data_IF_061860796824
#
_entry.id   IF_061860796824
#
_cell.length_a   1.000
_cell.length_b   1.000
_cell.length_c   1.000
_cell.angle_alpha   90.00
_cell.angle_beta   90.00
_cell.angle_gamma   90.00
#
_symmetry.space_group_name_H-M   'P 1'
#
loop_
_entity.id
_entity.type
_entity.pdbx_description
1 polymer ?
#
# COMPACT_ATOMS: atom_id res chain seq x y z
N UNK A 1 31.44 -19.61 -1.66
CA UNK A 1 30.22 -19.76 -2.51
C UNK A 1 30.79 -17.94 -3.11
N UNK A 2 31.89 -18.20 -4.18
CA UNK A 2 32.79 -17.28 -4.61
C UNK A 2 32.24 -17.28 -6.18
N UNK A 3 32.25 -15.99 -6.72
CA UNK A 3 31.93 -15.82 -7.79
C UNK A 3 30.92 -15.84 -8.77
N UNK A 4 29.55 -14.97 -8.24
CA UNK A 4 28.52 -14.65 -9.13
C UNK A 4 29.00 -14.32 -10.40
N UNK A 5 29.20 -14.89 -11.67
CA UNK A 5 28.35 -14.45 -12.71
C UNK A 5 27.51 -13.46 -13.02
N UNK A 6 27.87 -12.14 -13.12
CA UNK A 6 27.52 -11.02 -13.28
C UNK A 6 28.03 -10.76 -14.61
N UNK A 7 29.18 -11.54 -15.41
CA UNK A 7 30.33 -10.93 -16.07
C UNK A 7 29.44 -11.65 -17.76
N UNK A 8 28.39 -12.39 -17.74
CA UNK A 8 27.39 -12.32 -19.08
C UNK A 8 26.24 -10.97 -19.47
N UNK A 9 26.10 -10.16 -19.03
CA UNK A 9 25.61 -8.84 -19.37
C UNK A 9 25.93 -8.63 -20.13
N UNK A 10 25.89 -8.09 -21.46
CA UNK A 10 26.06 -7.88 -22.99
C UNK A 10 27.15 -6.55 -22.71
N UNK A 11 28.36 -6.86 -23.73
CA UNK A 11 29.14 -6.18 -23.86
C UNK A 11 29.00 -4.63 -24.75
N UNK A 12 28.02 -4.87 -25.06
CA UNK A 12 27.23 -3.33 -25.77
C UNK A 12 26.44 -2.75 -24.89
N UNK A 13 25.89 -1.47 -24.81
CA UNK A 13 25.29 -0.93 -24.20
C UNK A 13 24.36 -0.71 -24.80
N UNK A 14 23.49 -1.23 -24.65
CA UNK A 14 22.03 -1.12 -24.85
C UNK A 14 21.24 0.53 -24.86
N UNK A 15 20.60 0.33 -25.56
CA UNK A 15 19.91 1.59 -25.84
C UNK A 15 18.09 1.78 -24.72
N UNK A 16 18.05 1.97 -23.98
CA UNK A 16 16.90 1.80 -23.49
C UNK A 16 15.62 2.14 -23.67
N UNK A 17 14.68 1.35 -23.63
CA UNK A 17 13.51 1.79 -24.13
C UNK A 17 12.70 2.66 -23.31
N UNK A 18 12.10 3.61 -24.02
CA UNK A 18 11.70 5.15 -23.30
C UNK A 18 10.11 5.53 -24.02
N UNK A 19 9.21 6.39 -23.06
CA UNK A 19 8.37 7.41 -23.66
C UNK A 19 8.58 8.06 -24.49
N UNK A 20 8.00 8.63 -25.07
CA UNK A 20 8.12 9.88 -26.34
C UNK A 20 8.00 10.91 -25.11
N UNK A 21 8.56 11.61 -25.73
CA UNK A 21 8.44 12.91 -24.77
C UNK A 21 6.95 13.61 -24.22
N UNK A 22 6.36 13.20 -25.56
CA UNK A 22 4.56 13.71 -25.16
C UNK A 22 3.33 12.92 -24.58
N UNK A 23 4.49 10.93 -24.46
CA UNK A 23 3.95 10.50 -23.71
C UNK A 23 2.94 9.74 -24.63
N UNK A 24 2.92 9.53 -25.52
CA UNK A 24 1.85 8.97 -26.40
C UNK A 24 1.78 7.72 -27.22
N UNK A 25 3.42 7.34 -26.98
CA UNK A 25 3.98 5.97 -28.12
C UNK A 25 5.38 6.06 -27.20
N UNK A 26 5.48 4.38 -26.83
CA UNK A 26 7.13 4.19 -26.80
C UNK A 26 8.27 4.01 -27.56
N UNK A 27 9.36 4.13 -27.69
CA UNK A 27 10.29 3.89 -28.59
C UNK A 27 10.82 2.79 -28.06
N UNK A 28 11.24 1.54 -28.70
CA UNK A 28 12.10 0.51 -27.92
C UNK A 28 13.00 0.70 -28.04
N UNK A 29 13.89 -0.57 -27.71
CA UNK A 29 15.33 -0.42 -27.79
C UNK A 29 16.05 -0.34 -29.52
N UNK A 30 15.56 -0.85 -29.73
CA UNK A 30 15.88 -0.83 -31.61
C UNK A 30 15.45 0.63 -32.11
N UNK A 31 14.71 1.71 -31.34
CA UNK A 31 14.26 2.69 -31.53
C UNK A 31 13.12 2.89 -32.45
N UNK A 32 12.27 1.64 -32.53
CA UNK A 32 11.08 1.64 -33.34
C UNK A 32 9.81 2.71 -32.40
N UNK A 33 9.16 3.09 -33.12
CA UNK A 33 8.01 3.67 -32.53
C UNK A 33 7.19 2.05 -32.39
N UNK A 34 6.42 2.16 -31.22
CA UNK A 34 5.75 1.06 -30.51
C UNK A 34 4.02 1.75 -30.00
N UNK A 35 2.67 2.05 -30.49
CA UNK A 35 2.01 2.26 -30.06
C UNK A 35 1.95 1.54 -28.71
N UNK A 36 0.95 2.50 -27.70
CA UNK A 36 0.58 1.60 -26.38
C UNK A 36 -0.76 0.74 -26.24
N UNK A 37 -0.99 0.18 -27.33
CA UNK A 37 -1.79 -0.45 -27.26
C UNK A 37 -0.91 -1.78 -27.63
N UNK A 38 -0.01 -1.75 -28.20
CA UNK A 38 0.75 -2.91 -28.72
C UNK A 38 0.57 -3.92 -27.83
N UNK A 39 0.44 -5.47 -28.58
CA UNK A 39 0.34 -6.82 -27.15
C UNK A 39 1.25 -7.01 -27.19
N UNK A 40 2.76 -6.58 -27.19
CA UNK A 40 3.76 -6.97 -26.61
C UNK A 40 3.99 -6.23 -25.24
N UNK A 41 3.34 -5.55 -25.23
CA UNK A 41 3.14 -4.10 -23.62
C UNK A 41 2.35 -5.15 -22.38
N UNK A 42 3.45 -5.53 -21.29
CA UNK A 42 3.12 -6.23 -20.17
C UNK A 42 3.49 -5.32 -19.13
N UNK A 43 2.28 -4.88 -18.51
CA UNK A 43 2.14 -4.10 -17.23
C UNK A 43 2.98 -4.91 -15.99
N UNK A 44 4.07 -4.78 -15.17
CA UNK A 44 4.21 -5.30 -14.00
C UNK A 44 3.78 -4.19 -12.78
N UNK A 45 3.56 -4.69 -11.62
CA UNK A 45 3.16 -4.18 -10.32
C UNK A 45 4.54 -5.15 -9.28
N UNK A 46 6.23 -4.47 -9.54
CA UNK A 46 6.68 -5.30 -8.65
C UNK A 46 6.74 -5.06 -7.25
N UNK A 47 5.72 -4.46 -6.26
CA UNK A 47 5.39 -4.32 -4.95
C UNK A 47 4.46 -5.39 -4.66
N UNK A 48 4.60 -6.44 -3.61
CA UNK A 48 3.54 -6.72 -2.87
C UNK A 48 2.06 -5.98 -2.35
N UNK A 49 1.37 -6.86 -2.89
CA UNK A 49 -0.20 -6.32 -2.48
C UNK A 49 -0.47 -7.28 -1.20
N UNK A 50 -1.44 -7.06 -0.71
CA UNK A 50 -2.10 -8.14 -0.21
C UNK A 50 -3.20 -9.32 -0.99
N UNK A 51 -3.17 -10.73 -0.61
CA UNK A 51 -3.42 -12.04 -1.34
C UNK A 51 -4.59 -11.65 -2.52
N UNK A 52 -5.78 -10.99 -1.98
CA UNK A 52 -6.76 -10.55 -2.24
C UNK A 52 -6.88 -9.67 -3.05
N UNK A 53 -6.38 -8.64 -2.83
CA UNK A 53 -6.30 -7.42 -3.76
C UNK A 53 -5.45 -7.99 -4.73
N UNK A 54 -4.46 -8.21 -5.02
CA UNK A 54 -3.72 -9.36 -5.80
C UNK A 54 -4.59 -9.62 -6.94
N UNK A 55 -5.80 -10.68 -6.55
CA UNK A 55 -6.38 -11.27 -7.35
C UNK A 55 -7.91 -10.62 -7.96
N UNK A 56 -7.96 -9.55 -7.35
CA UNK A 56 -9.01 -8.74 -7.86
C UNK A 56 -8.18 -8.16 -8.64
N UNK A 57 -7.19 -7.10 -8.75
CA UNK A 57 -6.69 -7.01 -9.48
C UNK A 57 -6.19 -7.38 -11.02
N UNK A 58 -5.77 -8.44 -11.44
CA UNK A 58 -5.67 -9.37 -11.67
C UNK A 58 -7.13 -9.88 -13.03
N UNK A 59 -8.16 -9.86 -12.56
CA UNK A 59 -9.28 -10.06 -12.84
C UNK A 59 -9.65 -8.71 -13.02
N UNK A 60 -9.48 -7.93 -12.82
CA UNK A 60 -9.84 -6.64 -13.26
C UNK A 60 -9.26 -6.56 -14.70
N UNK A 61 -8.08 -6.21 -14.79
CA UNK A 61 -7.05 -6.11 -16.17
C UNK A 61 -7.56 -7.15 -17.06
N UNK A 62 -8.03 -8.27 -16.80
CA UNK A 62 -8.59 -9.24 -17.77
C UNK A 62 -9.89 -8.73 -18.29
N UNK A 63 -10.73 -7.89 -17.61
CA UNK A 63 -12.03 -7.69 -17.86
C UNK A 63 -11.66 -6.21 -19.04
N UNK A 64 -10.67 -5.82 -18.77
CA UNK A 64 -10.05 -4.59 -19.99
C UNK A 64 -9.37 -5.49 -21.31
N UNK A 65 -9.06 -6.69 -21.19
CA UNK A 65 -8.38 -7.19 -21.99
C UNK A 65 -6.99 -7.09 -21.72
N UNK A 66 -6.71 -6.67 -20.73
CA UNK A 66 -5.19 -6.30 -20.16
C UNK A 66 -4.53 -7.25 -19.57
N UNK A 67 -3.28 -7.67 -19.17
CA UNK A 67 -2.66 -8.72 -18.81
C UNK A 67 -1.80 -7.83 -17.68
N UNK A 68 -1.26 -8.11 -16.35
CA UNK A 68 -0.55 -7.68 -15.36
C UNK A 68 0.11 -8.53 -14.35
N UNK A 69 0.94 -8.25 -14.35
CA UNK A 69 1.83 -9.29 -13.15
C UNK A 69 2.27 -8.27 -12.09
N UNK A 70 2.03 -8.98 -10.80
CA UNK A 70 2.09 -8.57 -9.80
C UNK A 70 3.10 -9.59 -8.84
N UNK A 71 3.75 -8.94 -8.05
CA UNK A 71 4.78 -9.57 -7.59
C UNK A 71 4.28 -9.76 -6.02
N UNK A 72 4.97 -11.23 -5.33
CA UNK A 72 4.06 -12.16 -4.47
C UNK A 72 4.58 -11.13 -3.13
N UNK A 73 4.38 -11.77 -1.98
CA UNK A 73 4.90 -11.03 -0.67
C UNK A 73 6.36 -10.55 -0.48
N UNK A 74 6.61 -10.27 0.30
CA UNK A 74 8.25 -10.05 0.40
C UNK A 74 8.50 -11.02 1.34
N UNK A 75 9.66 -11.61 0.88
CA UNK A 75 10.25 -13.11 1.36
C UNK A 75 11.59 -13.07 1.40
N UNK A 76 12.01 -14.07 1.53
CA UNK A 76 13.97 -14.46 1.82
C UNK A 76 14.04 -14.13 0.45
N UNK A 77 13.35 -15.27 -0.13
CA UNK A 77 14.06 -15.21 -1.77
C UNK A 77 13.45 -13.85 -3.08
N UNK A 78 12.87 -13.29 -2.65
CA UNK A 78 12.84 -11.91 -3.07
C UNK A 78 13.84 -10.25 -2.88
N UNK A 79 14.42 -11.16 -1.49
CA UNK A 79 15.49 -10.09 -0.77
C UNK A 79 16.45 -10.85 -1.10
N UNK A 80 17.06 -11.64 -1.90
CA UNK A 80 17.94 -12.05 -2.16
C UNK A 80 18.21 -11.86 -3.53
N UNK A 81 17.16 -11.93 -4.36
CA UNK A 81 17.30 -10.78 -5.93
C UNK A 81 16.90 -9.40 -6.04
N UNK A 82 16.81 -8.90 -4.69
CA UNK A 82 17.19 -7.62 -4.29
C UNK A 82 18.82 -7.28 -4.26
N UNK A 83 19.11 -8.04 -3.77
CA UNK A 83 20.27 -7.97 -3.38
C UNK A 83 21.52 -7.97 -4.36
N UNK A 84 21.11 -8.55 -4.91
CA UNK A 84 21.84 -8.65 -6.43
C UNK A 84 22.39 -7.58 -7.07
N UNK A 85 21.55 -6.03 -6.80
CA UNK A 85 21.19 -5.08 -7.47
C UNK A 85 21.41 -4.26 -6.56
N UNK A 86 21.23 -4.10 -5.45
CA UNK A 86 21.12 -3.01 -4.27
C UNK A 86 22.42 -3.30 -3.60
N UNK A 87 22.69 -1.89 -3.02
CA UNK A 87 24.16 -1.71 -2.09
C UNK A 87 23.97 -2.37 -0.99
N UNK A 88 23.10 -2.31 -0.34
CA UNK A 88 22.01 -2.72 1.05
C UNK A 88 22.27 -1.36 1.81
N UNK A 89 22.49 -0.06 0.92
CA UNK A 89 22.26 1.53 2.01
C UNK A 89 20.43 1.65 1.25
N UNK A 90 20.08 1.11 0.63
CA UNK A 90 18.32 1.82 0.18
C UNK A 90 17.58 0.57 1.42
N UNK A 91 16.48 1.51 1.60
CA UNK A 91 15.57 1.09 2.40
C UNK A 91 14.53 -0.49 1.86
N UNK A 92 14.31 -1.13 2.59
CA UNK A 92 13.93 -2.17 2.65
C UNK A 92 12.49 -2.61 1.82
N UNK A 93 11.86 -1.32 1.26
CA UNK A 93 10.76 -1.06 0.20
C UNK A 93 11.58 -0.99 -1.06
N UNK A 94 12.43 -0.63 -1.10
CA UNK A 94 13.48 -0.24 -2.39
C UNK A 94 14.24 -1.49 -2.58
N UNK A 95 14.60 -2.54 -1.84
CA UNK A 95 15.50 -3.68 -2.35
C UNK A 95 14.36 -4.45 -2.23
N UNK A 96 13.10 -4.58 -1.80
CA UNK A 96 12.00 -5.62 -1.90
C UNK A 96 11.53 -5.43 -3.20
N UNK A 97 11.20 -4.18 -3.91
CA UNK A 97 10.32 -3.32 -5.39
C UNK A 97 11.98 -4.08 -6.17
N UNK A 98 13.37 -3.96 -6.15
CA UNK A 98 14.02 -4.23 -6.87
C UNK A 98 13.97 -5.47 -6.54
N UNK A 99 14.04 -6.87 -5.84
CA UNK A 99 14.13 -7.68 -5.54
C UNK A 99 12.84 -8.51 -6.94
N UNK A 100 11.45 -8.12 -6.94
CA UNK A 100 10.46 -8.29 -7.50
C UNK A 100 10.47 -8.04 -9.37
N UNK A 101 10.86 -6.72 -9.27
CA UNK A 101 11.56 -6.49 -10.70
C UNK A 101 12.55 -7.38 -11.20
N UNK A 102 13.43 -7.79 -10.42
CA UNK A 102 14.89 -8.65 -10.71
C UNK A 102 14.60 -10.02 -11.27
N UNK A 103 13.29 -10.43 -10.21
CA UNK A 103 12.70 -11.92 -10.58
C UNK A 103 11.80 -12.24 -11.95
N UNK A 104 11.21 -11.17 -11.62
CA UNK A 104 10.12 -11.20 -12.89
C UNK A 104 10.96 -10.83 -14.04
N UNK A 105 12.24 -10.36 -14.08
CA UNK A 105 13.03 -9.84 -15.60
C UNK A 105 13.57 -11.52 -15.31
N UNK A 106 14.17 -12.10 -15.00
CA UNK A 106 14.91 -13.28 -14.47
C UNK A 106 13.86 -14.40 -14.54
N UNK A 107 13.14 -14.54 -14.27
CA UNK A 107 11.76 -16.03 -14.02
C UNK A 107 10.64 -16.34 -15.36
N UNK A 108 10.12 -14.77 -15.72
CA UNK A 108 8.49 -14.65 -15.98
C UNK A 108 8.58 -13.92 -17.31
N UNK A 109 9.59 -12.89 -17.44
CA UNK A 109 9.42 -11.88 -18.71
C UNK A 109 10.24 -12.86 -19.99
N UNK A 110 9.61 -12.59 -21.09
CA UNK A 110 10.01 -13.12 -22.53
C UNK A 110 10.62 -12.53 -23.34
N UNK A 111 11.56 -12.88 -23.93
CA UNK A 111 12.28 -12.08 -25.44
C UNK A 111 11.77 -10.56 -25.73
N UNK A 112 10.37 -11.16 -26.45
CA UNK A 112 9.65 -10.19 -27.30
C UNK A 112 8.78 -9.19 -26.79
N UNK A 113 8.81 -9.31 -25.06
CA UNK A 113 8.06 -8.26 -24.47
C UNK A 113 8.54 -6.87 -24.09
N UNK A 114 7.69 -5.93 -24.26
CA UNK A 114 8.15 -4.65 -24.00
C UNK A 114 7.43 -3.94 -22.37
N UNK A 115 8.40 -4.22 -21.10
CA UNK A 115 7.81 -4.44 -19.93
C UNK A 115 7.71 -3.03 -18.92
N UNK A 116 6.82 -3.06 -18.73
CA UNK A 116 6.51 -1.37 -17.77
C UNK A 116 6.81 -2.01 -16.74
N UNK A 117 7.55 -1.21 -15.63
CA UNK A 117 7.55 -1.91 -14.63
C UNK A 117 7.05 -0.47 -13.72
N UNK A 118 6.02 -0.66 -13.11
CA UNK A 118 5.59 0.44 -12.60
C UNK A 118 5.88 0.63 -10.96
N UNK A 119 6.07 1.97 -10.97
CA UNK A 119 6.23 2.53 -9.57
C UNK A 119 5.49 3.70 -8.71
N UNK A 120 4.46 3.74 -8.02
CA UNK A 120 3.20 4.07 -8.12
C UNK A 120 3.76 5.48 -7.22
N UNK A 121 4.98 5.83 -7.00
CA UNK A 121 5.47 6.77 -5.83
C UNK A 121 6.06 7.62 -6.72
N UNK A 122 4.82 8.82 -6.95
CA UNK A 122 6.74 10.09 -7.75
C UNK A 122 5.93 10.84 -6.29
N UNK A 123 7.24 10.48 -5.81
CA UNK A 123 6.98 11.55 -3.98
C UNK A 123 8.18 12.39 -4.27
N UNK A 124 8.23 13.77 -3.72
CA UNK A 124 9.17 14.69 -3.35
C UNK A 124 9.22 14.72 -1.48
N UNK A 125 9.83 14.24 -0.96
CA UNK A 125 9.65 14.18 0.79
C UNK A 125 11.43 13.87 0.91
N UNK A 126 11.30 14.18 2.83
CA UNK A 126 12.67 13.88 3.10
C UNK A 126 12.93 12.37 3.20
N UNK A 127 11.86 11.65 2.98
CA UNK A 127 12.20 10.28 3.10
C UNK A 127 13.40 9.70 1.83
N UNK A 128 14.07 8.53 1.43
CA UNK A 128 15.09 8.28 0.67
C UNK A 128 14.18 7.82 -1.08
N UNK A 129 12.43 7.72 -0.44
CA UNK A 129 11.45 7.79 -2.18
C UNK A 129 11.99 8.66 -3.05
N UNK A 130 12.31 9.46 -2.30
CA UNK A 130 12.59 11.27 -3.58
C UNK A 130 13.46 11.19 -4.26
N UNK A 131 14.51 10.23 -3.77
CA UNK A 131 15.87 9.62 -4.36
C UNK A 131 15.71 8.52 -5.58
N UNK A 132 14.56 7.91 -5.41
CA UNK A 132 13.98 6.42 -6.17
C UNK A 132 14.62 7.04 -7.78
N UNK A 133 13.98 7.65 -8.35
CA UNK A 133 14.06 7.69 -9.87
C UNK A 133 15.66 7.97 -10.54
N UNK A 134 16.06 8.68 -9.52
CA UNK A 134 18.18 8.11 -9.74
C UNK A 134 18.46 7.16 -9.75
N UNK A 135 18.06 6.54 -8.93
CA UNK A 135 17.98 4.97 -8.35
C UNK A 135 17.93 4.18 -9.54
N UNK A 136 16.64 3.99 -9.59
CA UNK A 136 16.34 3.22 -11.06
C UNK A 136 16.52 3.32 -12.38
N UNK A 137 17.31 4.82 -12.46
CA UNK A 137 17.74 5.20 -13.43
C UNK A 137 19.22 4.26 -13.39
N UNK A 138 20.07 4.30 -12.25
CA UNK A 138 20.89 3.51 -12.65
C UNK A 138 20.88 1.84 -12.48
N UNK A 139 19.80 1.35 -11.93
CA UNK A 139 19.44 0.07 -12.01
C UNK A 139 18.96 -0.01 -13.38
N UNK A 140 18.17 0.62 -14.23
CA UNK A 140 18.10 0.11 -15.72
C UNK A 140 19.57 0.15 -16.30
N UNK A 141 20.18 0.93 -15.85
CA UNK A 141 21.56 0.92 -16.80
C UNK A 141 22.83 -0.38 -16.34
N UNK A 142 22.53 -0.70 -15.05
CA UNK A 142 23.37 -1.93 -14.63
C UNK A 142 22.70 -3.17 -15.12
N UNK A 143 21.63 -3.63 -15.19
CA UNK A 143 20.80 -4.56 -15.89
C UNK A 143 20.95 -4.58 -17.36
N UNK A 144 20.79 -3.86 -17.84
CA UNK A 144 21.73 -3.79 -19.19
C UNK A 144 20.46 -4.61 -20.33
N UNK A 145 19.16 -4.40 -19.93
CA UNK A 145 17.72 -5.37 -20.27
C UNK A 145 17.05 -4.82 -21.53
N UNK A 146 17.15 -4.98 -22.95
CA UNK A 146 16.17 -4.26 -23.68
C UNK A 146 14.79 -4.39 -23.27
N UNK A 147 14.31 -3.12 -24.00
CA UNK A 147 12.76 -3.08 -23.84
C UNK A 147 11.82 -3.27 -22.39
N UNK A 148 12.52 -2.78 -21.36
CA UNK A 148 11.86 -2.22 -20.19
C UNK A 148 11.88 -0.99 -19.89
N UNK A 149 10.99 0.12 -19.07
CA UNK A 149 10.76 0.84 -18.71
C UNK A 149 10.51 0.62 -17.40
N UNK A 150 11.22 1.46 -16.35
CA UNK A 150 11.44 1.66 -14.64
C UNK A 150 10.96 2.53 -14.68
N UNK A 151 10.07 2.73 -13.23
CA UNK A 151 9.64 3.80 -12.62
C UNK A 151 8.68 4.72 -13.59
N UNK A 152 7.90 4.19 -13.75
CA UNK A 152 6.44 4.60 -14.73
C UNK A 152 5.56 4.13 -13.87
N UNK A 153 4.50 5.42 -14.00
CA UNK A 153 3.09 4.77 -13.57
C UNK A 153 1.71 5.37 -14.24
N UNK A 154 0.90 4.63 -14.71
CA UNK A 154 -0.32 5.78 -15.63
C UNK A 154 -0.75 6.91 -14.65
N UNK A 155 -0.81 7.69 -15.91
CA UNK A 155 -1.41 8.97 -15.63
C UNK A 155 -1.86 10.26 -16.60
N UNK A 156 -2.57 10.89 -16.49
CA UNK A 156 -3.01 11.50 -18.09
C UNK A 156 -2.33 12.21 -18.83
N UNK A 157 -0.93 12.66 -18.51
CA UNK A 157 -0.17 12.67 -19.76
C UNK A 157 0.93 11.88 -20.06
N UNK A 158 0.77 10.44 -19.86
CA UNK A 158 1.15 9.46 -20.73
C UNK A 158 0.41 8.88 -21.00
N UNK A 159 -0.72 9.25 -21.20
CA UNK A 159 -2.27 8.21 -21.68
C UNK A 159 -2.27 6.86 -20.91
N UNK A 160 -2.21 6.92 -19.79
CA UNK A 160 -2.22 5.82 -18.60
C UNK A 160 -1.69 4.92 -19.48
N UNK A 161 -0.33 5.27 -20.03
CA UNK A 161 0.26 3.47 -20.46
C UNK A 161 -0.53 3.04 -21.28
N UNK A 162 -1.41 3.37 -22.28
CA UNK A 162 -2.86 2.60 -22.85
C UNK A 162 -3.27 1.79 -22.05
N UNK A 163 -3.50 2.31 -21.15
CA UNK A 163 -4.77 1.61 -20.13
C UNK A 163 -5.92 2.59 -20.44
N UNK A 164 -7.18 1.88 -19.77
CA UNK A 164 -8.19 2.58 -19.39
C UNK A 164 -8.09 3.43 -18.30
N UNK A 165 -8.39 4.82 -18.14
CA UNK A 165 -8.46 5.61 -17.16
C UNK A 165 -9.10 4.85 -15.75
N UNK A 166 -10.12 4.22 -15.88
CA UNK A 166 -11.42 3.31 -14.86
C UNK A 166 -10.62 2.30 -14.17
N UNK A 167 -10.01 1.65 -15.00
CA UNK A 167 -8.94 0.59 -14.34
C UNK A 167 -8.04 1.00 -13.18
N UNK A 168 -7.60 2.26 -14.07
CA UNK A 168 -6.57 2.87 -12.72
C UNK A 168 -7.17 3.14 -11.90
N UNK A 169 -8.15 3.96 -11.82
CA UNK A 169 -9.01 4.31 -10.70
C UNK A 169 -9.49 2.81 -9.60
N UNK A 170 -10.04 1.83 -10.59
CA UNK A 170 -10.20 0.55 -9.37
C UNK A 170 -8.72 -0.25 -9.28
N UNK A 171 -8.14 -0.34 -9.41
CA UNK A 171 -7.08 -1.30 -9.66
C UNK A 171 -6.89 -0.88 -7.83
N UNK A 172 -6.67 0.55 -7.56
CA UNK A 172 -6.21 0.89 -6.28
C UNK A 172 -7.12 1.06 -5.11
N UNK A 173 -8.52 1.01 -5.49
CA UNK A 173 -9.92 0.68 -4.51
C UNK A 173 -10.29 -1.01 -4.60
N UNK A 174 -9.26 -1.60 -5.27
CA UNK A 174 -9.11 -3.56 -5.72
C UNK A 174 -8.32 -3.96 -4.47
N UNK A 175 -7.01 -3.45 -4.45
CA UNK A 175 -6.36 -3.81 -2.99
C UNK A 175 -7.02 -3.32 -1.76
N UNK A 176 -7.90 -1.79 -2.17
CA UNK A 176 -8.14 -1.54 -0.59
C UNK A 176 -9.37 -2.91 -0.21
N UNK A 177 -10.17 -3.24 -0.90
CA UNK A 177 -11.18 -4.28 -1.20
C UNK A 177 -10.38 -5.41 -0.19
N UNK A 178 -9.18 -5.84 -0.94
CA UNK A 178 -8.66 -7.06 -0.50
C UNK A 178 -8.02 -6.97 0.78
N UNK A 179 -7.74 -5.34 1.53
CA UNK A 179 -7.54 -5.73 2.52
C UNK A 179 -8.32 -4.99 3.31
N UNK A 180 -9.77 -4.90 3.21
CA UNK A 180 -11.04 -4.96 4.09
C UNK A 180 -11.50 -6.75 4.19
N UNK A 181 -11.18 -7.54 3.09
CA UNK A 181 -11.42 -8.78 3.32
C UNK A 181 -9.89 -9.63 4.02
N UNK A 182 -8.93 -9.10 3.91
CA UNK A 182 -7.81 -9.90 4.79
C UNK A 182 -8.31 -9.25 6.60
N UNK A 183 -9.22 -8.07 6.75
CA UNK A 183 -9.58 -7.85 8.44
C UNK A 183 -10.34 -8.21 8.62
N UNK A 184 -11.83 -9.42 7.26
CA UNK A 184 -12.69 -9.99 7.66
C UNK A 184 -11.89 -11.67 7.97
N UNK A 185 -11.20 -11.47 7.51
CA UNK A 185 -10.25 -13.23 7.48
C UNK A 185 -9.20 -13.40 8.87
N UNK A 186 -8.92 -12.28 9.27
CA UNK A 186 -8.13 -12.34 10.05
C UNK A 186 -9.42 -12.45 11.75
N UNK A 187 -10.40 -11.84 11.78
CA UNK A 187 -11.34 -11.86 12.66
C UNK A 187 -11.99 -13.09 12.71
N UNK A 188 -12.61 -13.77 11.48
CA UNK A 188 -13.25 -14.59 11.64
C UNK A 188 -11.99 -15.55 12.14
N UNK A 189 -10.97 -15.87 11.70
CA UNK A 189 -10.36 -17.01 12.48
C UNK A 189 -9.88 -16.93 13.99
N UNK A 190 -10.20 -15.85 14.41
CA UNK A 190 -9.63 -15.91 16.27
C UNK A 190 -11.43 -16.05 16.56
N UNK A 191 -12.44 -15.81 16.15
CA UNK A 191 -13.81 -15.75 16.15
C UNK A 191 -14.63 -17.13 15.93
N UNK A 192 -14.42 -17.75 14.80
CA UNK A 192 -14.82 -19.06 14.50
C UNK A 192 -14.89 -20.70 15.92
N UNK A 193 -16.46 -20.87 15.85
CA UNK A 193 -16.23 -21.98 16.13
C UNK A 193 -15.28 -23.13 16.03
N UNK A 194 -15.57 -23.53 14.58
CA UNK A 194 -14.44 -24.10 13.71
C UNK A 194 -13.48 -23.29 12.72
N UNK A 195 -12.29 -23.15 12.92
CA UNK A 195 -11.36 -22.18 12.11
C UNK A 195 -11.21 -22.67 11.03
N UNK A 196 -10.94 -24.32 10.78
CA UNK A 196 -10.64 -24.99 9.47
C UNK A 196 -11.83 -25.01 8.97
N UNK A 197 -12.93 -25.59 9.09
CA UNK A 197 -13.59 -25.14 8.21
C UNK A 197 -14.67 -24.08 7.80
N UNK A 198 -14.51 -23.14 8.45
CA UNK A 198 -14.45 -21.56 8.47
C UNK A 198 -13.51 -21.04 7.42
N UNK A 199 -12.14 -21.17 7.37
CA UNK A 199 -11.45 -20.79 6.79
C UNK A 199 -11.76 -21.66 4.75
N UNK A 200 -12.06 -23.03 5.13
CA UNK A 200 -12.33 -23.26 3.76
C UNK A 200 -13.76 -22.49 3.44
N UNK A 201 -14.63 -22.01 4.15
CA UNK A 201 -15.77 -21.78 3.22
C UNK A 201 -15.90 -19.90 2.85
N UNK A 202 -14.84 -19.22 3.84
CA UNK A 202 -14.12 -18.18 3.36
C UNK A 202 -13.41 -18.35 2.53
N UNK A 203 -12.28 -19.04 2.24
CA UNK A 203 -11.42 -18.93 1.01
C UNK A 203 -12.30 -19.12 -0.26
N UNK A 204 -13.61 -20.07 -0.26
CA UNK A 204 -14.06 -20.71 -1.27
C UNK A 204 -15.09 -19.24 -2.02
N UNK A 205 -15.49 -19.01 -0.92
CA UNK A 205 -16.69 -17.81 -0.88
C UNK A 205 -16.07 -16.42 -1.65
N UNK A 206 -15.03 -16.08 -1.08
CA UNK A 206 -14.04 -15.10 -1.84
C UNK A 206 -13.52 -15.34 -2.95
N UNK A 207 -13.03 -16.91 -3.31
CA UNK A 207 -12.69 -17.24 -5.39
C UNK A 207 -13.53 -17.00 -5.66
N UNK A 208 -14.71 -16.91 -5.74
CA UNK A 208 -16.16 -17.16 -6.17
C UNK A 208 -15.82 -15.92 -6.56
N UNK A 209 -16.31 -14.48 -5.67
CA UNK A 209 -16.14 -13.52 -6.03
C UNK A 209 -15.80 -12.83 -6.72
N UNK A 210 -13.88 -13.21 -6.31
CA UNK A 210 -12.92 -13.14 -7.13
C UNK A 210 -13.10 -12.95 -8.49
N UNK A 211 -13.16 -14.54 -8.53
CA UNK A 211 -14.21 -15.23 -9.92
C UNK A 211 -14.22 -13.92 -11.12
N UNK A 212 -15.98 -14.01 -10.45
CA UNK A 212 -17.07 -13.04 -11.18
C UNK A 212 -16.04 -11.92 -11.51
N UNK A 213 -15.56 -11.04 -10.78
CA UNK A 213 -15.01 -9.58 -11.35
C UNK A 213 -14.50 -9.73 -12.76
N UNK A 214 -13.81 -11.21 -13.62
CA UNK A 214 -13.72 -11.59 -14.91
C UNK A 214 -14.83 -11.00 -16.13
N UNK A 215 -16.12 -10.41 -15.47
CA UNK A 215 -17.26 -9.80 -15.84
C UNK A 215 -17.73 -8.52 -15.96
N UNK A 216 -16.42 -7.78 -15.24
CA UNK A 216 -16.22 -6.58 -15.14
C UNK A 216 -16.64 -5.51 -13.84
N UNK A 217 -16.23 -4.37 -13.68
CA UNK A 217 -16.35 -3.46 -12.19
C UNK A 217 -17.55 -3.73 -11.50
N UNK A 218 -18.78 -3.80 -12.44
CA UNK A 218 -20.27 -3.45 -12.53
C UNK A 218 -20.35 -4.95 -11.23
N UNK A 219 -19.63 -5.96 -11.06
CA UNK A 219 -19.70 -7.07 -9.91
C UNK A 219 -18.75 -7.15 -8.75
N UNK A 220 -18.15 -6.22 -8.61
CA UNK A 220 -17.66 -5.43 -7.04
C UNK A 220 -19.01 -5.26 -6.19
N UNK A 221 -19.59 -4.70 -6.30
CA UNK A 221 -20.45 -4.27 -5.11
C UNK A 221 -21.62 -5.27 -5.33
N UNK A 222 -21.90 -6.24 -6.10
CA UNK A 222 -23.31 -7.12 -6.43
C UNK A 222 -22.47 -8.30 -5.71
N UNK A 223 -21.25 -8.69 -5.86
CA UNK A 223 -20.26 -9.75 -5.25
C UNK A 223 -19.76 -9.97 -4.07
N UNK A 224 -19.85 -8.81 -3.76
CA UNK A 224 -19.25 -8.37 -2.01
C UNK A 224 -20.83 -8.20 -1.33
N UNK A 225 -21.83 -8.21 -1.99
CA UNK A 225 -23.11 -8.42 -1.45
C UNK A 225 -23.78 -9.85 -0.54
N UNK A 226 -23.56 -10.89 -1.93
CA UNK A 226 -23.76 -11.85 -1.87
C UNK A 226 -22.39 -12.67 -0.94
N UNK A 227 -21.16 -12.44 -1.13
CA UNK A 227 -20.52 -12.35 -0.62
C UNK A 227 -20.63 -12.35 1.37
N UNK A 228 -20.56 -11.27 1.45
CA UNK A 228 -21.12 -10.71 3.09
C UNK A 228 -22.02 -11.74 3.78
N UNK A 229 -23.39 -11.83 2.81
CA UNK A 229 -24.29 -12.80 3.41
C UNK A 229 -23.76 -14.12 3.30
N UNK A 230 -22.89 -14.40 2.49
CA UNK A 230 -22.43 -15.93 3.15
C UNK A 230 -21.55 -15.90 3.93
N UNK A 231 -20.80 -15.42 4.39
CA UNK A 231 -19.77 -15.54 5.24
C UNK A 231 -20.69 -14.92 7.10
N UNK A 232 -21.50 -14.25 6.51
CA UNK A 232 -22.51 -13.90 8.37
C UNK A 232 -22.95 -15.40 8.56
N UNK A 233 -23.10 -16.24 7.58
CA UNK A 233 -23.62 -17.52 8.09
C UNK A 233 -22.99 -18.67 9.15
N UNK A 234 -21.44 -18.05 9.20
CA UNK A 234 -20.51 -18.80 9.22
C UNK A 234 -20.60 -19.16 11.30
N UNK A 235 -20.64 -19.72 11.99
CA UNK A 235 -20.75 -19.83 13.19
C UNK A 235 -19.67 -19.19 13.71
N UNK A 236 -19.75 -18.37 14.83
CA UNK A 236 -19.05 -17.97 15.61
C UNK A 236 -19.08 -18.43 17.42
N UNK A 237 -17.66 -18.80 17.75
CA UNK A 237 -17.79 -18.60 19.42
C UNK A 237 -17.41 -18.01 20.31
N UNK A 238 -17.53 -16.08 19.97
CA UNK A 238 -17.34 -15.13 20.29
C UNK A 238 -17.68 -13.83 19.57
N UNK A 239 -17.98 -12.96 20.09
CA UNK A 239 -18.19 -11.85 19.00
C UNK A 239 -16.61 -11.06 19.04
N UNK A 240 -16.50 -10.22 17.80
CA UNK A 240 -15.49 -9.86 17.41
C UNK A 240 -15.43 -8.19 18.26
N UNK A 241 -16.39 -7.93 18.30
CA UNK A 241 -15.77 -7.00 19.41
C UNK A 241 -15.42 -6.99 21.19
N UNK A 242 -15.53 -8.59 21.71
CA UNK A 242 -15.26 -9.03 22.67
C UNK A 242 -14.15 -9.73 23.00
N UNK A 243 -13.49 -9.81 21.47
CA UNK A 243 -12.22 -10.56 21.63
C UNK A 243 -10.98 -9.08 21.46
N UNK A 244 -10.06 -10.02 21.70
CA UNK A 244 -8.97 -8.72 21.94
C UNK A 244 -8.24 -9.02 20.90
N UNK A 245 -7.61 -7.22 20.48
CA UNK A 245 -7.20 -6.79 18.84
C UNK A 245 -6.00 -5.68 18.99
N UNK A 246 -5.46 -5.92 18.19
CA UNK A 246 -3.86 -4.95 18.04
C UNK A 246 -4.03 -4.25 16.42
N UNK A 247 -3.80 -2.99 16.64
CA UNK A 247 -3.29 -2.49 15.29
C UNK A 247 -1.99 -2.01 14.98
N UNK A 248 -1.29 -2.75 14.07
CA UNK A 248 -0.27 -2.96 13.45
C UNK A 248 0.15 -1.49 12.43
N UNK A 249 0.45 -0.20 13.10
CA UNK A 249 0.12 1.01 12.00
C UNK A 249 1.81 1.13 11.94
N UNK A 250 2.14 2.01 10.88
CA UNK A 250 3.72 2.96 10.15
C UNK A 250 3.31 3.50 9.04
N UNK A 251 4.11 3.22 7.98
CA UNK A 251 3.86 4.05 6.59
C UNK A 251 3.89 3.27 5.80
N UNK A 252 4.35 3.37 4.64
CA UNK A 252 4.60 2.79 3.00
C UNK A 252 5.08 0.83 3.60
N UNK A 253 6.04 1.41 4.30
CA UNK A 253 6.54 -0.25 4.47
C UNK A 253 5.81 -1.49 5.32
N UNK A 254 4.69 -0.78 5.58
CA UNK A 254 3.85 -1.80 6.12
C UNK A 254 3.59 -3.11 4.79
N UNK A 255 3.70 -2.26 3.37
CA UNK A 255 3.30 -3.08 2.91
C UNK A 255 4.20 -4.31 2.03
N UNK A 256 5.69 -4.25 3.02
CA UNK A 256 6.21 -5.60 2.57
C UNK A 256 6.29 -6.36 3.59
N UNK A 257 6.27 -5.82 5.38
CA UNK A 257 6.79 -6.51 6.24
C UNK A 257 5.79 -6.53 7.72
N UNK A 258 4.62 -6.86 7.30
CA UNK A 258 3.45 -6.82 8.32
C UNK A 258 3.50 -7.99 8.46
N UNK A 259 3.45 -9.52 8.16
CA UNK A 259 3.06 -10.63 8.18
C UNK A 259 3.77 -11.63 9.07
N UNK A 260 4.46 -11.45 9.66
CA UNK A 260 5.24 -12.12 10.74
C UNK A 260 4.63 -11.39 12.21
N UNK A 261 4.40 -10.48 12.33
CA UNK A 261 3.59 -9.49 13.10
C UNK A 261 2.28 -9.96 13.50
N UNK A 262 1.40 -9.86 12.13
CA UNK A 262 0.22 -10.27 12.19
C UNK A 262 0.19 -11.92 12.29
N UNK A 263 0.69 -12.82 11.44
CA UNK A 263 0.44 -14.04 12.07
C UNK A 263 1.02 -14.40 13.39
N UNK A 264 2.25 -13.63 14.11
CA UNK A 264 2.17 -13.90 15.94
C UNK A 264 0.78 -13.74 16.20
N UNK A 265 0.41 -12.76 16.01
CA UNK A 265 -1.11 -12.28 17.00
C UNK A 265 -2.06 -12.88 17.18
N UNK A 266 -2.44 -13.43 15.48
CA UNK A 266 -3.67 -14.36 15.06
C UNK A 266 -3.38 -15.79 15.90
N UNK A 267 -2.10 -16.24 15.64
CA UNK A 267 -1.72 -18.08 17.15
C UNK A 267 -1.87 -17.53 18.39
N UNK A 268 -1.67 -15.87 19.02
CA UNK A 268 -2.11 -16.10 20.61
C UNK A 268 -3.74 -15.68 20.40
N UNK A 269 -4.06 -15.98 19.22
CA UNK A 269 -6.09 -15.61 19.38
C UNK A 269 -6.37 -14.26 19.50
N UNK A 270 -5.49 -13.01 18.85
CA UNK A 270 -5.56 -11.60 19.21
C UNK A 270 -6.07 -11.26 17.56
N UNK A 271 -7.08 -10.46 17.23
CA UNK A 271 -7.23 -9.90 16.18
C UNK A 271 -6.27 -8.65 15.36
N UNK A 272 -5.31 -9.17 14.54
CA UNK A 272 -4.18 -7.79 14.54
C UNK A 272 -4.99 -7.17 13.15
N UNK A 273 -5.35 -5.79 13.28
CA UNK A 273 -4.94 -5.28 12.21
C UNK A 273 -4.26 -4.49 11.70
N UNK A 274 -3.95 -4.41 10.53
CA UNK A 274 -2.82 -3.42 9.74
C UNK A 274 -3.75 -1.82 8.85
N UNK A 275 -3.15 -0.81 9.29
CA UNK A 275 -3.98 0.22 9.19
C UNK A 275 -4.27 0.41 7.39
N UNK A 276 -5.48 1.15 7.23
CA UNK A 276 -5.84 0.43 5.77
C UNK A 276 -4.64 1.38 4.53
N UNK A 277 -4.25 0.56 3.57
CA UNK A 277 -3.67 1.27 2.23
C UNK A 277 -4.46 2.46 1.74
N UNK A 278 -5.65 2.72 2.23
CA UNK A 278 -6.01 3.92 1.96
C UNK A 278 -5.32 5.34 2.37
N UNK A 279 -4.84 5.29 3.71
CA UNK A 279 -4.13 6.09 4.12
C UNK A 279 -2.53 6.68 3.69
N UNK A 280 -1.94 5.64 2.75
CA UNK A 280 -1.08 5.70 2.06
C UNK A 280 -1.29 6.27 0.88
N UNK A 281 -2.57 5.53 -0.13
CA UNK A 281 -2.49 6.35 -1.03
C UNK A 281 -2.85 7.50 -1.22
N UNK A 282 -3.91 8.00 0.30
CA UNK A 282 -4.23 9.60 -0.08
C UNK A 282 -2.91 10.02 0.34
N UNK A 283 -2.18 9.76 1.20
CA UNK A 283 -0.83 10.80 1.33
C UNK A 283 -0.18 10.85 0.05
N UNK A 284 0.06 10.05 -0.73
CA UNK A 284 0.85 10.35 -2.13
C UNK A 284 0.07 11.42 -3.21
N UNK A 285 -1.33 10.97 -2.77
CA UNK A 285 -2.15 12.21 -3.66
C UNK A 285 -2.38 13.17 -2.99
N UNK A 286 -2.48 13.59 -1.57
CA UNK A 286 -2.36 14.48 -0.95
C UNK A 286 -1.20 16.08 -0.92
N UNK A 287 0.59 15.43 -1.26
CA UNK A 287 1.06 15.99 -1.80
C UNK A 287 0.87 17.05 -2.22
N UNK A 288 0.11 17.23 -3.86
CA UNK A 288 0.21 18.33 -4.78
C UNK A 288 -0.98 19.43 -3.70
N UNK A 289 -1.88 19.03 -2.99
CA UNK A 289 -2.38 20.16 -2.36
C UNK A 289 -2.02 20.59 -0.83
N UNK A 290 -1.30 19.98 -0.08
CA UNK A 290 -0.29 20.49 0.61
C UNK A 290 0.77 21.02 0.03
N UNK A 291 2.10 21.01 -1.00
CA UNK A 291 2.27 22.34 -1.74
C UNK A 291 2.02 23.26 -1.91
N UNK A 292 0.66 23.22 -2.80
CA UNK A 292 0.08 24.12 -3.46
C UNK A 292 -0.26 25.18 -2.42
N UNK A 293 -1.13 24.65 -1.58
CA UNK A 293 -1.75 25.30 0.09
C UNK A 293 -0.06 25.79 0.76
N UNK A 294 0.92 25.93 0.71
CA UNK A 294 2.21 25.79 1.79
C UNK A 294 2.60 27.55 0.65
N UNK A 295 2.63 27.00 -1.08
CA UNK A 295 3.01 28.31 -1.80
C UNK A 295 2.11 29.30 -1.35
N UNK A 296 0.86 29.36 -0.92
CA UNK A 296 -0.04 30.30 -0.68
C UNK A 296 -0.15 31.19 0.89
N UNK A 297 0.62 30.25 1.26
CA UNK A 297 1.32 30.68 3.00
C UNK A 297 0.14 30.31 3.92
N UNK A 298 -0.65 29.19 3.50
CA UNK A 298 -1.74 28.10 4.36
C UNK A 298 -0.51 27.21 5.46
N UNK A 299 -0.41 27.28 6.17
CA UNK A 299 0.56 26.23 7.08
C UNK A 299 -0.66 24.74 7.83
N UNK A 300 -1.54 25.11 8.11
CA UNK A 300 -3.07 23.87 8.45
C UNK A 300 -2.76 23.16 7.37
N UNK A 301 -3.44 21.79 7.57
CA UNK A 301 -4.16 21.02 6.73
C UNK A 301 -5.40 21.64 6.25
N UNK A 302 -6.46 21.84 7.16
CA UNK A 302 -7.98 22.57 7.18
C UNK A 302 -7.82 23.74 6.37
N UNK A 303 -6.97 24.41 5.97
CA UNK A 303 -6.67 25.73 5.50
C UNK A 303 -6.65 25.19 4.42
N UNK A 304 -5.42 24.07 4.10
CA UNK A 304 -4.79 23.67 2.86
C UNK A 304 -5.99 22.77 2.14
N UNK A 305 -6.88 21.92 2.69
CA UNK A 305 -8.28 21.28 1.97
C UNK A 305 -9.21 22.02 2.22
N UNK A 306 -9.24 23.69 2.41
CA UNK A 306 -10.50 24.14 2.29
C UNK A 306 -10.91 24.16 0.19
N UNK A 307 -11.78 24.59 0.58
CA UNK A 307 -12.40 24.58 -1.29
C UNK A 307 -11.89 26.48 -1.79
N UNK A 308 -11.63 27.16 -0.83
CA UNK A 308 -11.33 29.08 -1.20
C UNK A 308 -9.91 28.46 -1.57
N UNK A 309 -8.75 28.00 -1.17
CA UNK A 309 -7.84 27.74 -2.06
C UNK A 309 -7.98 27.36 -3.42
N UNK A 310 -9.33 26.98 -3.76
CA UNK A 310 -9.21 26.60 -6.02
C UNK A 310 -9.69 27.76 -6.22
N UNK A 311 -9.10 29.20 -5.68
CA UNK A 311 -9.51 30.37 -6.36
C UNK A 311 -8.35 30.73 -7.50
N UNK A 312 -8.97 30.90 -8.76
CA UNK A 312 -8.57 30.91 -10.04
C UNK A 312 -8.37 32.67 -10.39
N UNK A 313 -9.03 33.55 -9.53
CA UNK A 313 -9.13 34.94 -9.77
C UNK A 313 -7.99 35.58 -9.87
N UNK A 314 -6.67 35.22 -9.05
CA UNK A 314 -5.80 35.90 -9.03
C UNK A 314 -4.13 34.70 -9.58
N UNK A 315 -4.23 34.49 -10.52
CA UNK A 315 -3.30 32.72 -11.27
C UNK A 315 -2.66 33.34 -12.78
N UNK A 316 -1.32 33.54 -12.56
CA UNK A 316 -0.42 33.21 -13.65
C UNK A 316 -0.57 31.67 -14.20
N UNK A 317 -0.49 31.54 -15.44
CA UNK A 317 -0.62 30.39 -16.16
C UNK A 317 -0.03 29.35 -15.52
N UNK A 318 1.60 29.55 -15.09
CA UNK A 318 2.36 28.40 -14.71
C UNK A 318 1.26 27.90 -12.89
N UNK A 319 0.91 29.20 -12.42
CA UNK A 319 0.21 28.45 -11.00
C UNK A 319 -1.19 27.87 -11.06
N UNK A 320 -1.82 27.93 -13.00
CA UNK A 320 -3.26 27.00 -13.18
C UNK A 320 -2.82 25.89 -13.34
N UNK A 321 -1.19 25.27 -13.54
CA UNK A 321 -1.38 24.05 -14.02
C UNK A 321 -1.01 23.45 -12.76
N UNK A 322 -0.55 24.08 -11.58
CA UNK A 322 -0.53 23.49 -10.16
C UNK A 322 -2.21 23.84 -9.54
N UNK A 323 -2.51 24.05 -9.81
CA UNK A 323 -4.38 24.18 -9.43
C UNK A 323 -5.17 23.44 -9.77
N UNK A 324 -4.71 22.36 -11.25
CA UNK A 324 -5.31 22.08 -11.79
C UNK A 324 -5.14 20.66 -11.40
N UNK A 325 -3.67 20.48 -10.75
CA UNK A 325 -3.32 19.15 -10.38
C UNK A 325 -3.52 18.88 -8.76
N UNK A 326 -3.46 20.02 -8.33
CA UNK A 326 -4.60 19.83 -7.15
C UNK A 326 -6.09 19.65 -6.67
N UNK A 327 -6.57 20.22 -7.72
CA UNK A 327 -8.52 19.92 -8.10
C UNK A 327 -8.06 18.59 -8.84
N UNK A 328 -7.95 18.16 -9.54
CA UNK A 328 -7.73 16.99 -9.76
C UNK A 328 -7.60 16.01 -8.48
N UNK A 329 -6.28 16.05 -7.91
CA UNK A 329 -5.86 14.64 -6.78
C UNK A 329 -7.06 14.97 -5.35
N UNK A 330 -7.69 16.42 -5.70
CA UNK A 330 -8.73 16.62 -4.32
C UNK A 330 -10.37 15.52 -4.99
N UNK A 331 -10.61 15.49 -5.44
CA UNK A 331 -11.61 14.87 -6.61
C UNK A 331 -11.12 13.25 -6.49
N UNK A 332 -9.63 13.13 -7.02
CA UNK A 332 -9.36 11.26 -6.71
C UNK A 332 -9.33 10.86 -5.28
N UNK A 333 -8.99 12.12 -4.21
CA UNK A 333 -9.47 11.77 -2.86
C UNK A 333 -10.41 11.01 -2.41
N UNK A 334 -11.55 12.57 -3.15
CA UNK A 334 -12.62 11.93 -2.26
C UNK A 334 -13.64 11.10 -3.08
N UNK A 335 -13.19 10.34 -4.07
CA UNK A 335 -13.45 9.27 -4.90
C UNK A 335 -12.91 7.74 -4.14
N UNK A 336 -11.74 7.98 -3.59
CA UNK A 336 -11.12 6.74 -2.73
C UNK A 336 -11.88 7.05 -1.35
N UNK A 337 -12.17 8.18 -0.88
CA UNK A 337 -12.98 8.06 0.07
C UNK A 337 -13.90 7.56 0.17
N UNK A 338 -14.59 7.78 -0.78
CA UNK A 338 -15.89 7.20 -0.72
C UNK A 338 -16.50 6.10 -0.98
N UNK A 339 -14.95 5.69 -1.97
CA UNK A 339 -15.25 3.83 -2.49
C UNK A 339 -15.30 3.30 -0.90
N UNK A 340 -14.08 3.67 -0.27
CA UNK A 340 -13.81 3.01 1.32
C UNK A 340 -14.78 2.70 2.07
N UNK A 341 -15.50 4.31 2.23
CA UNK A 341 -16.36 3.75 2.42
C UNK A 341 -18.11 2.98 2.44
N UNK A 342 -18.20 3.06 1.12
CA UNK A 342 -19.03 2.28 0.44
C UNK A 342 -18.51 0.20 0.70
N UNK A 343 -17.41 0.19 0.11
CA UNK A 343 -16.85 -0.93 0.29
C UNK A 343 -16.67 -1.45 1.80
N UNK A 344 -16.46 -0.63 2.79
CA UNK A 344 -16.30 -1.15 4.15
C UNK A 344 -17.77 -1.20 4.80
N UNK A 345 -19.27 -0.38 4.61
CA UNK A 345 -20.62 -0.78 4.56
C UNK A 345 -20.73 -2.62 3.95
N UNK A 346 -20.55 -2.59 2.61
CA UNK A 346 -20.93 -3.82 2.02
C UNK A 346 -20.01 -5.13 2.81
N UNK A 347 -18.88 -5.09 3.16
CA UNK A 347 -18.26 -5.49 3.68
C UNK A 347 -18.04 -6.27 4.94
N UNK A 348 -18.82 -5.32 5.76
CA UNK A 348 -19.10 -4.70 7.17
C UNK A 348 -20.59 -5.73 7.48
N UNK A 349 -21.44 -5.56 6.62
CA UNK A 349 -22.66 -7.12 6.79
C UNK A 349 -21.90 -8.19 6.89
N UNK A 350 -21.38 -8.66 6.98
CA UNK A 350 -20.25 -10.02 7.29
C UNK A 350 -20.39 -9.81 8.84
N UNK A 351 -20.40 -9.06 9.51
CA UNK A 351 -19.73 -8.90 10.86
C UNK A 351 -18.76 -9.08 11.60
N UNK A 352 -17.82 -8.99 10.74
CA UNK A 352 -16.52 -9.48 10.48
C UNK A 352 -15.50 -8.32 10.63
N UNK A 353 -15.82 -6.79 10.43
CA UNK A 353 -14.91 -5.50 10.28
C UNK A 353 -15.93 -5.06 11.65
N UNK A 354 -14.36 -4.27 12.28
CA UNK A 354 -14.34 -3.92 12.99
C UNK A 354 -13.20 -2.24 13.34
N UNK A 355 -12.76 -2.29 12.32
CA UNK A 355 -11.89 -1.15 12.56
C UNK A 355 -12.84 0.09 11.83
N UNK A 356 -12.89 1.33 12.47
CA UNK A 356 -13.92 2.12 12.21
C UNK A 356 -12.95 3.14 10.74
N UNK A 357 -14.04 3.82 9.76
CA UNK A 357 -12.99 4.93 9.02
C UNK A 357 -12.76 5.99 10.37
N UNK A 358 -11.68 6.27 9.10
CA UNK A 358 -10.76 7.48 9.79
C UNK A 358 -10.99 8.27 8.50
N UNK A 359 -10.97 9.50 8.69
CA UNK A 359 -10.79 10.74 7.60
C UNK A 359 -9.39 10.97 7.82
N UNK A 360 -8.54 11.12 6.50
CA UNK A 360 -7.72 11.38 6.27
C UNK A 360 -7.40 12.41 6.88
N UNK A 361 -7.91 13.76 6.69
CA UNK A 361 -7.33 14.87 7.17
C UNK A 361 -8.18 15.07 8.40
N UNK A 362 -8.67 14.76 9.24
CA UNK A 362 -8.61 14.18 11.14
C UNK A 362 -7.07 13.57 11.11
N UNK A 363 -6.59 12.65 10.52
CA UNK A 363 -5.27 11.97 10.64
C UNK A 363 -4.14 13.09 10.39
N UNK A 364 -4.14 13.75 9.30
CA UNK A 364 -3.13 14.48 9.33
C UNK A 364 -3.22 15.73 10.24
N UNK A 365 -4.41 16.19 10.89
CA UNK A 365 -4.31 17.18 11.44
C UNK A 365 -3.92 17.01 12.95
N UNK A 366 -4.69 15.94 13.33
CA UNK A 366 -4.35 15.53 14.54
C UNK A 366 -2.88 15.51 14.96
N UNK A 367 -1.70 14.83 13.65
CA UNK A 367 -0.50 14.59 13.61
C UNK A 367 -0.05 16.23 13.41
N UNK A 368 -0.51 16.78 12.82
CA UNK A 368 0.06 18.64 12.60
C UNK A 368 0.42 19.03 13.07
N UNK A 369 -0.30 18.79 14.92
CA UNK A 369 0.11 19.46 16.18
C UNK A 369 1.41 18.91 16.70
N UNK A 370 1.72 18.44 16.21
CA UNK A 370 3.12 17.47 16.35
C UNK A 370 4.35 17.57 15.50
N UNK A 371 3.93 17.36 14.39
CA UNK A 371 4.94 17.31 13.19
C UNK A 371 4.00 17.87 12.15
N UNK A 372 4.83 19.01 11.64
CA UNK A 372 4.46 19.85 10.19
C UNK A 372 3.67 18.67 9.57
N UNK A 373 2.71 18.81 8.86
CA UNK A 373 2.30 18.45 7.33
C UNK A 373 3.04 19.03 6.31
N UNK A 374 3.65 19.67 6.28
CA UNK A 374 4.29 20.75 5.07
C UNK A 374 5.41 19.67 4.77
N UNK A 375 6.17 18.43 5.80
CA UNK A 375 7.20 18.36 5.61
C UNK A 375 7.08 17.22 4.38
N UNK A 376 6.02 16.96 4.26
CA UNK A 376 5.74 15.99 3.03
C UNK A 376 6.00 14.79 3.49
N UNK A 377 5.95 14.03 4.40
CA UNK A 377 6.60 12.84 5.43
C UNK A 377 4.92 11.89 5.96
N UNK A 378 5.45 10.68 5.81
CA UNK A 378 4.10 9.80 6.58
C UNK A 378 4.12 9.99 8.44
N UNK A 379 5.26 10.77 8.69
CA UNK A 379 5.46 11.05 10.09
C UNK A 379 4.38 11.48 10.81
N UNK A 380 3.97 12.51 10.38
CA UNK A 380 2.65 13.12 10.71
C UNK A 380 1.55 12.13 10.68
N UNK A 381 1.28 11.46 9.46
CA UNK A 381 -0.03 10.60 9.44
C UNK A 381 0.21 9.33 10.22
N UNK A 382 1.29 8.87 10.79
CA UNK A 382 1.39 8.00 11.47
C UNK A 382 1.49 8.55 13.00
N UNK A 383 1.38 9.39 13.12
CA UNK A 383 1.67 10.33 14.43
C UNK A 383 0.12 10.23 14.61
N UNK A 384 -0.58 11.07 13.72
CA UNK A 384 -2.41 11.09 13.94
C UNK A 384 -3.01 10.33 14.08
N UNK A 385 -2.75 8.74 13.26
CA UNK A 385 -3.05 7.55 13.23
C UNK A 385 -2.95 7.19 14.55
N UNK A 386 -2.06 6.80 15.51
CA UNK A 386 -1.71 6.86 16.68
C UNK A 386 -2.49 7.40 17.86
N UNK A 387 -2.17 9.18 17.94
CA UNK A 387 -3.72 9.51 18.67
C UNK A 387 -5.05 9.03 18.35
N UNK A 388 -5.49 9.28 17.16
CA UNK A 388 -6.85 8.71 17.11
C UNK A 388 -7.39 7.42 17.26
N UNK A 389 -6.26 6.66 16.99
CA UNK A 389 -6.66 5.00 17.80
C UNK A 389 -7.08 4.81 19.04
N UNK A 390 -5.89 5.96 20.34
CA UNK A 390 -6.29 5.95 21.36
C UNK A 390 -7.94 6.44 21.72
N UNK A 391 -8.06 7.10 21.10
CA UNK A 391 -9.43 8.19 21.04
C UNK A 391 -10.71 7.28 20.78
N UNK A 392 -10.87 6.44 19.29
CA UNK A 392 -11.40 5.33 19.40
C UNK A 392 -11.48 4.42 20.15
N UNK A 393 -10.69 4.18 20.93
CA UNK A 393 -11.04 3.08 22.15
C UNK A 393 -11.19 1.59 21.54
N UNK A 394 -11.08 1.33 20.26
CA UNK A 394 -11.38 -0.27 19.81
C UNK A 394 -10.16 -1.19 19.69
N UNK A 395 -8.98 -0.53 20.05
CA UNK A 395 -7.67 -1.73 20.07
C UNK A 395 -7.41 -1.82 21.68
N UNK A 396 -6.96 -2.48 21.82
CA UNK A 396 -6.51 -3.02 23.15
C UNK A 396 -4.72 -3.27 23.43
N UNK A 397 -3.86 -2.92 21.83
CA UNK A 397 -2.81 -2.98 21.99
C UNK A 397 -1.77 -2.10 20.73
N UNK A 398 -1.27 -1.52 20.23
CA UNK A 398 -0.48 -0.69 19.65
C UNK A 398 0.87 -1.10 19.27
N UNK A 399 1.28 -1.64 17.52
CA UNK A 399 2.63 -2.09 17.44
C UNK A 399 2.93 -1.00 16.12
N UNK A 400 3.61 0.29 16.82
CA UNK A 400 4.61 0.94 15.74
C UNK A 400 5.62 0.23 14.73
N UNK A 401 5.39 -0.55 13.85
CA UNK A 401 6.24 -1.23 12.64
C UNK A 401 6.81 -0.30 11.72
N UNK A 402 8.10 -0.51 12.14
CA UNK A 402 9.08 -0.19 10.69
C UNK A 402 10.37 -0.50 10.67
N UNK A 403 10.87 0.03 9.76
CA UNK A 403 12.32 -0.46 9.14
C UNK A 403 13.25 0.31 9.94
N UNK A 404 14.81 -0.05 9.78
CA UNK A 404 16.14 0.55 10.41
C UNK A 404 16.12 1.72 9.77
N UNK A 405 16.21 1.64 8.52
CA UNK A 405 16.14 2.76 7.72
C UNK A 405 14.55 3.81 7.46
N UNK A 406 13.72 3.25 7.53
CA UNK A 406 12.62 4.07 7.08
C UNK A 406 12.67 5.52 8.10
N UNK A 407 12.69 6.39 7.84
CA UNK A 407 13.03 8.32 8.40
C UNK A 407 11.60 8.43 8.67
N UNK A 408 10.62 8.16 8.32
CA UNK A 408 9.19 8.44 8.81
C UNK A 408 8.55 7.96 9.89
N UNK A 409 9.19 6.43 10.17
CA UNK A 409 8.71 5.77 11.36
C UNK A 409 9.43 6.24 12.59
N UNK A 410 10.72 6.20 12.11
CA UNK A 410 11.80 6.56 13.10
C UNK A 410 11.22 8.15 13.24
N UNK A 411 11.47 9.38 12.36
CA UNK A 411 10.71 9.97 13.59
C UNK A 411 9.58 10.32 14.09
N UNK A 412 8.29 9.29 14.14
CA UNK A 412 7.52 9.00 14.31
C UNK A 412 7.56 8.81 15.72
N UNK A 413 8.30 7.80 16.21
CA UNK A 413 8.83 6.74 17.24
C UNK A 413 9.47 8.28 18.53
N UNK A 414 9.94 8.99 17.73
CA UNK A 414 10.64 10.01 18.77
C UNK A 414 9.50 10.51 19.30
N UNK A 415 8.25 11.32 18.48
CA UNK A 415 6.72 11.98 19.14
C UNK A 415 5.99 11.02 19.73
N UNK A 416 6.18 10.02 19.64
CA UNK A 416 4.58 8.99 19.64
C UNK A 416 4.94 8.05 21.05
N UNK A 417 6.43 7.90 21.62
CA UNK A 417 6.76 7.05 22.64
C UNK A 417 6.75 8.26 24.28
N UNK A 418 6.96 9.09 23.95
CA UNK A 418 6.64 10.18 25.29
C UNK A 418 4.71 9.80 25.82
N UNK A 419 4.10 10.16 24.31
CA UNK A 419 2.80 9.88 24.45
C UNK A 419 2.27 8.78 24.89
N UNK A 420 2.84 7.47 24.35
CA UNK A 420 2.40 6.23 24.68
C UNK A 420 2.78 5.88 26.28
N UNK A 421 3.76 6.59 27.05
CA UNK A 421 4.05 6.65 28.12
C UNK A 421 2.78 7.18 29.13
N UNK A 422 2.16 8.24 28.49
CA UNK A 422 0.65 8.79 29.48
C UNK A 422 0.01 8.43 29.30
N UNK A 423 -0.25 6.88 28.10
CA UNK A 423 -1.08 6.45 27.79
C UNK A 423 -1.05 4.83 28.48
N UNK A 424 -2.72 4.57 28.69
CA UNK A 424 -2.88 3.39 29.46
C UNK A 424 -2.94 1.94 28.35
N UNK A 425 -2.36 2.25 27.39
CA UNK A 425 -2.47 1.52 26.17
C UNK A 425 -1.10 0.64 25.85
N UNK A 426 -1.06 -0.91 25.79
CA UNK A 426 0.32 -0.90 25.52
C UNK A 426 0.56 -0.92 24.16
N UNK A 427 1.93 -0.26 23.87
CA UNK A 427 2.69 0.16 22.73
C UNK A 427 4.03 -0.25 22.60
N UNK A 428 4.66 -0.87 21.27
CA UNK A 428 5.84 -1.44 21.21
C UNK A 428 6.07 -0.94 20.10
N UNK A 429 7.27 -0.10 19.81
CA UNK A 429 8.04 0.00 18.31
C UNK A 429 9.13 -1.29 17.96
N UNK A 430 8.98 -1.61 16.58
CA UNK A 430 9.43 -2.63 16.36
C UNK A 430 9.60 -2.55 15.11
N UNK A 431 11.30 -2.67 14.57
CA UNK A 431 11.80 -2.75 13.36
C UNK A 431 11.74 -3.95 12.17
N UNK A 432 11.29 -4.19 11.55
CA UNK A 432 11.27 -5.43 11.13
C UNK A 432 12.42 -5.65 9.59
N UNK A 433 13.71 -6.10 9.42
CA UNK A 433 14.40 -6.23 8.15
C UNK A 433 14.06 -6.96 7.26
N UNK A 434 12.87 -7.95 7.46
CA UNK A 434 12.83 -9.33 6.78
C UNK A 434 11.49 -9.61 6.98
N UNK A 435 11.37 -11.31 6.36
CA UNK A 435 10.13 -11.96 7.35
C UNK A 435 10.31 -12.92 7.81
N UNK A 436 11.07 -12.64 9.12
CA UNK A 436 11.54 -13.28 10.08
C UNK A 436 11.47 -12.57 11.48
N UNK A 437 10.94 -12.46 12.62
CA UNK A 437 10.98 -12.20 14.35
C UNK A 437 12.27 -12.54 14.78
N UNK A 438 13.08 -12.09 14.93
CA UNK A 438 14.51 -12.05 16.16
C UNK A 438 13.45 -12.13 17.37
N UNK A 439 14.65 -13.13 18.25
CA UNK A 439 13.97 -13.05 19.87
C UNK A 439 13.78 -11.96 20.57
N UNK A 440 13.95 -10.45 20.27
CA UNK A 440 14.16 -9.71 20.84
C UNK A 440 12.91 -8.83 20.29
N UNK A 441 12.00 -8.63 19.40
CA UNK A 441 11.01 -8.53 18.34
C UNK A 441 9.96 -9.70 19.03
N UNK A 442 10.07 -11.07 18.77
CA UNK A 442 9.18 -12.18 19.48
C UNK A 442 8.55 -11.33 21.33
N UNK A 443 9.53 -11.14 21.98
CA UNK A 443 9.62 -10.55 23.29
C UNK A 443 8.78 -9.59 23.64
N UNK A 444 9.20 -8.32 22.71
CA UNK A 444 8.16 -7.25 22.36
C UNK A 444 6.70 -7.42 22.16
N UNK A 445 6.59 -8.50 21.31
CA UNK A 445 5.12 -8.72 20.80
C UNK A 445 4.31 -9.55 22.20
N UNK A 446 5.12 -10.14 22.65
CA UNK A 446 4.51 -11.27 23.39
C UNK A 446 4.05 -10.24 24.36
N UNK A 447 4.71 -9.37 25.11
CA UNK A 447 4.54 -8.45 26.36
C UNK A 447 3.08 -7.72 25.75
N UNK A 448 2.98 -7.38 24.60
CA UNK A 448 1.51 -6.75 24.06
C UNK A 448 0.92 -7.41 23.95
N UNK A 449 0.61 -8.77 23.39
CA UNK A 449 0.01 -10.03 23.40
C UNK A 449 -0.57 -10.19 24.58
N UNK A 450 0.35 -10.28 26.07
CA UNK A 450 -0.51 -10.57 27.55
C UNK A 450 -1.33 -9.05 27.76
N UNK A 451 -0.81 -7.97 27.99
CA UNK A 451 -1.20 -6.89 27.99
C UNK A 451 -2.57 -6.35 27.47
N UNK A 452 -2.83 -6.45 26.46
CA UNK A 452 -3.73 -6.62 25.70
C UNK A 452 -4.83 -7.75 25.89
N UNK A 453 -4.63 -9.00 25.87
CA UNK A 453 -5.58 -10.09 26.50
C UNK A 453 -5.97 -9.47 28.35
N UNK A 454 -5.49 -8.72 29.02
CA UNK A 454 -5.68 -8.82 29.74
C UNK A 454 -6.68 -7.31 29.72
N UNK A 455 -6.45 -6.09 29.28
CA UNK A 455 -7.51 -5.06 28.93
C UNK A 455 -8.67 -5.39 28.17
N UNK A 456 -8.50 -6.75 27.66
CA UNK A 456 -9.45 -6.67 26.66
C UNK A 456 -11.03 -7.51 27.81
N UNK A 457 -10.27 -8.68 28.59
CA UNK A 457 -10.96 -8.96 30.08
C UNK A 457 -11.74 -8.19 30.86
N UNK A 458 -11.09 -7.18 30.87
CA UNK A 458 -11.52 -5.97 31.79
C UNK A 458 -12.60 -5.10 31.30
N UNK A 459 -12.81 -4.71 30.07
CA UNK A 459 -13.56 -4.18 28.89
C UNK A 459 -14.93 -4.96 28.64
N UNK A 460 -14.77 -6.46 28.91
CA UNK A 460 -16.07 -7.58 29.05
C UNK A 460 -16.48 -7.80 30.18
N UNK A 461 -15.91 -7.60 31.45
CA UNK A 461 -16.14 -7.15 33.17
C UNK A 461 -17.66 -5.92 32.47
#
# INVERSE_FOLDING_TARGET
>A
MTEIEIDNINSGKIDQARLSDDGFYIIDSDGQKVDLDDPRIVHVLPEPRNPYGRHIVINLYKSYNRNVRISKDTNAEILQYGKKICSGRECLASVAIAGGVLKDITEYRTENEITLYHTPIEQHGPCQNGGWPVLWKTFSKRLNVKNIILYVAPNFRNKYLGLNSDLTAWENIGFQIGHYLTEARNALQCVAEDASSSMKIFEKTTSVFIESLKEGVSKLRTGLVRWAKEIRKIPLKAKVEETPKVLIFGGLNLLFLHYPVEDFFLKMGIIPKVVDLAESLLFIVSESILRFGFKRGLISPQEQFDESLIDYSNLNDKNRGEVDKAIRNRKKMDFIDTQCLVFKKLIGKSGLLFDPHLSYLDLLEEGNKYVTSNSCTETTLITGRFINTIKMGVYDGLVNLGTFNCQPAMNSQAIIRPLANKSNIPYAAVDCEGPSLSTNQLRLLETIAIQAKRIRIKKNE
#
